data_IF_994329366692
#
_entry.id   IF_994329366692
#
_cell.length_a   1.000
_cell.length_b   1.000
_cell.length_c   1.000
_cell.angle_alpha   90.00
_cell.angle_beta   90.00
_cell.angle_gamma   90.00
#
_symmetry.space_group_name_H-M   'P 1'
#
loop_
_entity.id
_entity.type
_entity.pdbx_description
1 polymer ?
#
# COMPACT_ATOMS: atom_id res chain seq x y z
N UNK A 1 23.03 -33.17 20.87
CA UNK A 1 23.11 -33.61 19.30
C UNK A 1 21.77 -33.18 19.15
N UNK A 2 21.23 -32.57 18.27
CA UNK A 2 19.81 -32.80 17.65
C UNK A 2 20.11 -34.31 17.14
N UNK A 3 19.15 -34.93 17.21
CA UNK A 3 18.93 -36.34 16.20
C UNK A 3 18.93 -35.68 14.58
N UNK A 4 19.30 -36.77 13.92
CA UNK A 4 19.17 -36.16 12.26
C UNK A 4 17.85 -36.10 11.76
N UNK A 5 16.83 -37.18 12.26
CA UNK A 5 14.97 -36.71 11.54
C UNK A 5 14.76 -35.44 12.55
N UNK A 6 15.01 -35.72 13.60
CA UNK A 6 14.55 -34.17 14.37
C UNK A 6 15.09 -32.53 13.72
N UNK A 7 16.60 -32.98 13.50
CA UNK A 7 16.92 -31.63 12.36
C UNK A 7 16.17 -30.96 11.33
N UNK A 8 15.70 -32.58 10.81
CA UNK A 8 14.74 -32.28 9.17
C UNK A 8 13.61 -31.90 9.82
N UNK A 9 13.00 -32.06 10.52
CA UNK A 9 11.34 -32.39 11.09
C UNK A 9 11.72 -30.32 11.49
N UNK A 10 12.41 -29.93 12.45
CA UNK A 10 12.38 -28.48 12.89
C UNK A 10 12.65 -27.67 11.63
N UNK A 11 13.92 -27.91 10.61
CA UNK A 11 14.07 -27.34 9.21
C UNK A 11 12.54 -26.92 8.57
N UNK A 12 12.08 -28.12 7.82
CA UNK A 12 10.83 -28.32 7.57
C UNK A 12 9.81 -27.23 8.26
N UNK A 13 9.37 -27.21 9.68
CA UNK A 13 8.36 -26.68 9.97
C UNK A 13 9.11 -24.85 10.21
N UNK A 14 10.38 -24.81 10.27
CA UNK A 14 10.39 -23.21 10.48
C UNK A 14 10.67 -22.82 8.36
N UNK A 15 10.85 -23.28 7.62
CA UNK A 15 10.32 -23.26 6.42
C UNK A 15 8.59 -22.77 5.75
N UNK A 16 7.87 -23.44 6.89
CA UNK A 16 6.38 -23.34 6.83
C UNK A 16 5.83 -24.29 6.00
N UNK A 17 6.92 -25.93 5.89
CA UNK A 17 6.72 -27.13 4.85
C UNK A 17 5.34 -28.03 5.47
N UNK A 18 4.16 -27.36 5.01
CA UNK A 18 2.94 -28.44 5.35
C UNK A 18 2.95 -29.67 5.60
N UNK A 19 4.13 -30.66 5.16
CA UNK A 19 4.30 -31.58 5.90
C UNK A 19 4.78 -31.79 6.87
N UNK A 20 5.95 -30.70 7.47
CA UNK A 20 6.29 -30.98 8.88
C UNK A 20 5.71 -30.20 9.75
N UNK A 21 5.42 -30.73 11.13
CA UNK A 21 5.02 -30.07 12.40
C UNK A 21 5.98 -29.80 13.48
N UNK A 22 6.01 -28.70 14.38
CA UNK A 22 6.57 -28.10 15.42
C UNK A 22 7.36 -29.40 16.05
N UNK A 23 8.22 -29.83 16.55
CA UNK A 23 9.25 -30.95 17.21
C UNK A 23 8.48 -31.18 18.90
N UNK A 24 8.31 -31.86 19.26
CA UNK A 24 7.32 -32.22 20.08
C UNK A 24 8.31 -31.46 21.78
N UNK A 25 10.00 -31.77 22.05
CA UNK A 25 10.97 -30.68 22.51
C UNK A 25 10.46 -29.39 22.52
N UNK A 26 10.14 -28.95 21.00
CA UNK A 26 9.97 -27.11 21.36
C UNK A 26 9.00 -26.81 21.72
N UNK A 27 7.61 -27.59 21.74
CA UNK A 27 5.79 -26.98 22.51
C UNK A 27 6.49 -26.90 23.64
N UNK A 28 6.15 -25.58 24.10
CA UNK A 28 5.82 -24.79 25.43
C UNK A 28 4.38 -24.69 26.08
N UNK A 29 4.33 -25.23 27.27
CA UNK A 29 3.00 -25.38 27.56
C UNK A 29 3.03 -24.56 29.20
N UNK A 30 2.02 -23.77 29.17
CA UNK A 30 1.59 -22.58 30.53
C UNK A 30 1.15 -23.76 31.12
N UNK A 31 2.17 -24.23 32.26
CA UNK A 31 1.25 -25.43 33.16
C UNK A 31 1.33 -26.96 33.25
N UNK A 32 1.01 -27.84 34.12
CA UNK A 32 0.85 -29.33 34.26
C UNK A 32 0.45 -29.53 32.82
N UNK A 33 0.59 -30.18 31.80
CA UNK A 33 -0.02 -30.91 30.76
C UNK A 33 -0.38 -32.22 31.10
N UNK A 34 -1.23 -32.37 31.74
CA UNK A 34 -1.94 -33.87 32.28
C UNK A 34 -3.00 -34.07 30.99
N UNK A 35 -2.88 -35.16 30.30
CA UNK A 35 -3.58 -35.33 29.13
C UNK A 35 -4.61 -34.57 28.32
N UNK A 36 -3.36 -33.38 27.85
CA UNK A 36 -3.33 -32.81 26.57
C UNK A 36 -2.95 -33.11 25.60
N UNK A 37 -3.55 -33.73 24.27
CA UNK A 37 -2.74 -33.86 23.11
C UNK A 37 -1.50 -32.27 22.52
N UNK A 38 -0.53 -32.68 23.12
CA UNK A 38 0.22 -31.69 23.01
C UNK A 38 0.76 -31.46 21.11
N UNK A 39 0.47 -32.22 20.72
CA UNK A 39 0.21 -32.28 18.92
C UNK A 39 -0.55 -31.07 18.43
N UNK A 40 -1.67 -31.08 19.12
CA UNK A 40 -2.94 -30.43 18.40
C UNK A 40 -3.15 -29.03 19.24
N UNK A 41 -1.96 -28.60 20.16
CA UNK A 41 -1.67 -27.21 20.89
C UNK A 41 -1.64 -26.34 20.06
N UNK A 42 -2.15 -25.60 19.93
CA UNK A 42 -1.40 -24.02 18.90
C UNK A 42 -0.21 -23.56 19.81
N UNK A 43 0.72 -23.74 18.70
CA UNK A 43 1.87 -22.60 18.94
C UNK A 43 1.54 -21.36 19.82
N UNK A 44 2.73 -20.56 20.64
CA UNK A 44 2.62 -19.09 20.49
C UNK A 44 2.28 -18.08 19.34
N UNK A 45 2.89 -18.05 18.29
CA UNK A 45 2.32 -17.47 17.22
C UNK A 45 0.84 -18.26 16.58
N UNK A 46 0.03 -19.24 16.45
CA UNK A 46 -1.10 -19.04 16.37
C UNK A 46 -2.17 -19.35 16.80
N UNK A 47 -1.40 -18.75 18.49
CA UNK A 47 -2.28 -18.24 19.20
C UNK A 47 -2.52 -16.80 18.92
N UNK A 48 -1.65 -16.04 18.75
CA UNK A 48 -1.31 -14.92 18.49
C UNK A 48 -2.47 -14.35 17.35
N UNK A 49 -2.94 -14.82 16.52
CA UNK A 49 -3.57 -15.35 15.27
C UNK A 49 -4.77 -15.74 15.32
N UNK A 50 -5.50 -15.91 16.76
CA UNK A 50 -6.55 -16.55 17.36
C UNK A 50 -7.87 -15.58 16.66
N UNK A 51 -8.64 -16.31 15.53
CA UNK A 51 -9.64 -15.05 15.01
C UNK A 51 -9.34 -14.32 13.97
N UNK A 52 -8.11 -14.32 13.57
CA UNK A 52 -7.42 -13.56 12.81
C UNK A 52 -7.35 -14.27 11.34
N UNK A 53 -7.44 -14.14 9.88
CA UNK A 53 -7.15 -14.16 8.83
C UNK A 53 -6.16 -13.29 8.01
N UNK A 54 -5.64 -13.98 7.02
CA UNK A 54 -4.31 -13.11 6.29
C UNK A 54 -4.87 -13.20 5.29
N UNK A 55 -5.19 -11.74 5.02
CA UNK A 55 -5.78 -10.72 3.89
C UNK A 55 -4.19 -10.42 2.90
N UNK A 56 -4.57 -11.13 1.77
CA UNK A 56 -3.73 -11.12 0.62
C UNK A 56 -4.04 -10.28 -0.47
N UNK A 57 -3.52 -8.98 -0.56
CA UNK A 57 -3.61 -7.91 -1.07
C UNK A 57 -2.45 -7.80 -2.69
N UNK A 58 -3.19 -7.58 -3.89
CA UNK A 58 -2.08 -7.14 -5.47
C UNK A 58 -1.38 -8.77 -6.19
N UNK A 59 -0.96 -8.44 -6.43
CA UNK A 59 -0.57 -8.97 -7.28
C UNK A 59 1.05 -9.59 -7.00
N UNK A 60 1.46 -11.09 -6.59
CA UNK A 60 2.02 -10.92 -5.95
C UNK A 60 3.75 -11.28 -7.20
N UNK A 61 4.13 -10.18 -7.82
CA UNK A 61 4.83 -10.13 -8.69
C UNK A 61 5.80 -9.15 -8.58
N UNK A 62 7.00 -9.76 -8.91
CA UNK A 62 8.77 -8.99 -8.82
C UNK A 62 8.74 -8.29 -7.24
N UNK A 63 8.48 -9.72 -6.40
CA UNK A 63 8.92 -9.53 -4.83
C UNK A 63 9.95 -10.55 -4.39
N UNK A 64 10.59 -9.42 -3.38
CA UNK A 64 11.71 -10.50 -2.97
C UNK A 64 11.37 -11.06 -1.44
N UNK A 65 11.24 -12.68 -1.49
CA UNK A 65 11.15 -13.05 -0.05
C UNK A 65 13.01 -13.47 0.40
N UNK A 66 12.98 -13.85 1.72
CA UNK A 66 13.55 -14.19 2.45
C UNK A 66 13.96 -14.92 3.38
N UNK A 67 15.31 -15.20 3.17
CA UNK A 67 15.99 -16.54 4.08
C UNK A 67 16.82 -15.61 4.85
N UNK A 68 16.33 -15.85 6.14
CA UNK A 68 17.21 -15.19 7.34
C UNK A 68 18.22 -15.75 7.99
N UNK A 69 19.33 -16.09 8.16
CA UNK A 69 20.52 -17.15 8.54
C UNK A 69 20.89 -16.53 9.81
N UNK A 70 20.82 -16.90 10.80
CA UNK A 70 21.43 -16.46 11.94
C UNK A 70 20.60 -16.70 13.62
N UNK A 71 22.03 -16.66 14.69
CA UNK A 71 21.47 -17.14 15.27
C UNK A 71 21.26 -15.86 16.76
N UNK A 72 20.80 -14.59 16.30
CA UNK A 72 21.03 -13.26 16.76
C UNK A 72 19.00 -13.40 17.36
N UNK A 73 18.98 -12.83 18.13
CA UNK A 73 17.42 -12.26 18.50
C UNK A 73 16.87 -11.55 16.93
N UNK A 74 18.06 -10.39 16.68
CA UNK A 74 17.89 -9.32 15.56
C UNK A 74 17.18 -10.24 14.31
N UNK A 75 18.02 -11.39 13.69
CA UNK A 75 17.79 -12.21 12.92
C UNK A 75 16.68 -12.91 13.18
N UNK A 76 16.02 -13.10 14.06
CA UNK A 76 14.86 -13.76 13.77
C UNK A 76 13.22 -13.22 13.40
N UNK A 77 13.67 -11.54 14.31
CA UNK A 77 12.71 -10.39 14.65
C UNK A 77 13.10 -10.02 13.03
N UNK A 78 14.01 -9.86 12.04
CA UNK A 78 14.21 -9.35 11.09
C UNK A 78 13.16 -9.98 9.90
N UNK A 79 13.43 -12.11 10.17
CA UNK A 79 12.22 -12.51 9.94
C UNK A 79 11.21 -12.85 9.80
N UNK A 80 10.65 -12.39 10.98
CA UNK A 80 9.34 -12.15 11.40
C UNK A 80 8.16 -10.88 10.96
N UNK A 81 9.46 -9.62 11.19
CA UNK A 81 9.15 -8.55 10.31
C UNK A 81 8.46 -8.98 8.99
N UNK A 82 9.57 -9.32 8.11
CA UNK A 82 9.79 -9.73 6.87
C UNK A 82 7.97 -10.52 7.03
N UNK A 83 7.83 -11.28 6.85
CA UNK A 83 6.74 -12.30 7.30
C UNK A 83 5.47 -11.52 7.33
N UNK A 84 5.57 -10.60 8.39
CA UNK A 84 4.33 -10.08 8.71
C UNK A 84 3.77 -8.94 7.95
N UNK A 85 5.01 -8.62 7.47
CA UNK A 85 4.92 -7.61 6.52
C UNK A 85 4.49 -8.15 4.56
N UNK A 86 5.52 -8.61 4.37
CA UNK A 86 5.61 -9.39 2.62
C UNK A 86 5.11 -10.56 2.50
N UNK A 87 5.02 -11.40 3.57
CA UNK A 87 4.25 -12.76 4.02
C UNK A 87 5.68 -13.84 3.68
N UNK A 88 6.80 -13.63 2.30
CA UNK A 88 7.49 -14.56 2.52
C UNK A 88 8.49 -14.54 3.55
N UNK A 89 8.99 -14.64 4.36
CA UNK A 89 10.01 -14.30 5.44
C UNK A 89 10.23 -16.00 5.93
N UNK A 90 11.53 -15.96 6.03
CA UNK A 90 11.98 -17.57 7.18
C UNK A 90 13.64 -17.35 7.72
N UNK A 91 12.87 -17.66 9.16
CA UNK A 91 14.27 -17.72 9.77
C UNK A 91 15.25 -19.38 10.04
N UNK A 92 16.23 -19.22 9.36
CA UNK A 92 17.08 -20.49 9.77
C UNK A 92 18.27 -20.23 10.70
N UNK A 93 18.43 -20.98 12.04
CA UNK A 93 19.72 -20.79 13.35
C UNK A 93 20.76 -21.58 11.94
N UNK A 94 22.05 -21.06 12.06
CA UNK A 94 23.41 -21.66 11.49
C UNK A 94 23.25 -22.70 11.52
N UNK A 95 22.92 -23.24 13.05
CA UNK A 95 23.36 -24.50 13.24
C UNK A 95 22.68 -25.56 12.47
N UNK A 96 21.31 -25.14 11.67
CA UNK A 96 21.19 -25.95 10.42
C UNK A 96 21.80 -26.03 9.20
N UNK A 97 23.29 -24.95 8.84
CA UNK A 97 23.26 -25.11 7.99
C UNK A 97 24.75 -25.09 7.96
N UNK A 98 25.39 -24.33 8.66
CA UNK A 98 26.82 -24.46 9.02
C UNK A 98 27.64 -25.66 10.38
N UNK A 99 26.91 -26.76 10.33
CA UNK A 99 27.55 -27.74 11.03
C UNK A 99 28.85 -28.36 10.87
N UNK A 100 29.18 -29.07 11.55
CA UNK A 100 30.90 -29.55 10.63
C UNK A 100 30.71 -30.33 9.29
N UNK A 101 29.21 -30.85 8.55
CA UNK A 101 28.90 -31.24 7.09
C UNK A 101 28.60 -30.24 5.97
N UNK A 102 28.72 -30.94 4.99
CA UNK A 102 27.81 -30.40 3.76
C UNK A 102 26.02 -29.96 4.37
N UNK A 103 25.54 -28.85 4.20
CA UNK A 103 24.54 -28.67 3.94
C UNK A 103 23.74 -29.95 3.83
N UNK A 104 22.72 -30.48 4.49
CA UNK A 104 21.81 -31.76 3.94
C UNK A 104 21.22 -31.57 2.79
N UNK A 105 21.29 -32.32 2.04
CA UNK A 105 20.48 -32.41 0.33
C UNK A 105 19.03 -32.13 0.37
N UNK A 106 18.41 -32.27 1.66
CA UNK A 106 16.88 -32.09 1.86
C UNK A 106 16.49 -30.79 2.39
N UNK A 107 17.39 -30.06 3.18
CA UNK A 107 17.37 -28.89 2.91
C UNK A 107 17.37 -27.71 2.47
N UNK A 108 18.70 -28.27 1.27
CA UNK A 108 19.04 -27.71 0.04
C UNK A 108 17.97 -27.66 -0.76
N UNK A 109 16.99 -28.73 -0.89
CA UNK A 109 16.29 -29.32 -1.72
C UNK A 109 14.63 -28.32 -1.70
N UNK A 110 14.67 -27.88 -0.11
CA UNK A 110 13.69 -27.53 0.25
C UNK A 110 13.76 -25.81 0.29
N UNK A 111 14.72 -25.23 0.08
CA UNK A 111 15.48 -23.99 -0.04
C UNK A 111 15.53 -23.87 -1.82
N UNK A 112 15.44 -24.53 -2.27
CA UNK A 112 15.51 -24.40 -3.84
C UNK A 112 13.95 -24.78 -4.50
N UNK A 113 13.15 -25.77 -3.78
CA UNK A 113 12.20 -25.91 -3.86
C UNK A 113 11.05 -23.82 -3.28
N UNK A 114 11.25 -23.41 -2.70
CA UNK A 114 10.81 -21.87 -2.41
C UNK A 114 11.04 -20.93 -3.27
N UNK A 115 12.69 -21.21 -3.64
CA UNK A 115 13.13 -20.53 -4.17
C UNK A 115 12.65 -20.59 -6.56
N UNK A 116 12.45 -21.51 -6.43
CA UNK A 116 11.62 -22.07 -7.52
C UNK A 116 9.94 -21.39 -7.63
N UNK A 117 9.20 -21.55 -6.38
CA UNK A 117 7.78 -21.25 -6.24
C UNK A 117 7.55 -19.71 -6.20
N UNK A 118 8.57 -18.88 -6.14
CA UNK A 118 8.62 -17.77 -6.06
C UNK A 118 9.16 -17.01 -7.29
N UNK A 119 10.04 -17.86 -7.71
CA UNK A 119 10.35 -17.52 -9.51
C UNK A 119 9.39 -17.84 -10.27
N UNK A 120 8.49 -18.98 -10.12
CA UNK A 120 7.01 -18.60 -11.16
C UNK A 120 6.22 -17.59 -11.20
N UNK A 121 6.25 -16.60 -9.90
CA UNK A 121 5.73 -15.50 -9.91
C UNK A 121 6.55 -14.36 -10.59
N UNK A 122 8.18 -14.53 -11.00
CA UNK A 122 8.70 -13.75 -11.53
C UNK A 122 9.07 -12.88 -10.04
N UNK A 123 8.94 -13.57 -8.69
CA UNK A 123 9.81 -13.36 -7.71
C UNK A 123 11.06 -14.05 -7.00
N UNK A 124 11.83 -13.66 -5.95
CA UNK A 124 13.22 -13.90 -6.12
C UNK A 124 13.07 -14.51 -4.72
N UNK A 125 14.29 -15.36 -4.52
CA UNK A 125 14.67 -15.30 -2.59
C UNK A 125 15.97 -14.80 -2.37
N UNK A 126 16.28 -14.08 -1.86
CA UNK A 126 17.31 -13.28 -0.87
C UNK A 126 17.37 -14.27 0.59
N UNK A 127 18.98 -14.53 0.60
CA UNK A 127 19.70 -14.60 1.94
C UNK A 127 19.73 -13.38 2.35
N UNK A 128 20.16 -13.43 3.77
CA UNK A 128 20.39 -12.00 4.55
C UNK A 128 20.72 -12.69 5.83
N UNK A 129 21.39 -11.70 6.64
CA UNK A 129 21.36 -11.97 7.92
C UNK A 129 21.84 -10.27 8.58
N UNK A 130 21.39 -10.40 9.91
CA UNK A 130 21.99 -8.88 10.96
C UNK A 130 23.33 -9.18 11.31
N UNK A 131 23.63 -10.29 12.09
CA UNK A 131 24.49 -10.69 12.77
C UNK A 131 25.64 -10.96 12.03
N UNK A 132 25.40 -11.28 10.70
CA UNK A 132 26.75 -12.23 10.07
C UNK A 132 27.15 -10.98 8.82
N UNK A 133 28.65 -11.26 8.34
CA UNK A 133 28.83 -10.10 7.12
C UNK A 133 28.32 -10.96 5.54
N UNK A 134 28.95 -10.18 4.87
CA UNK A 134 28.19 -10.98 3.83
C UNK A 134 28.85 -11.94 2.95
N UNK A 135 30.48 -11.97 3.19
CA UNK A 135 30.91 -12.99 2.98
C UNK A 135 30.34 -14.47 3.60
N UNK A 136 30.46 -14.36 4.42
CA UNK A 136 29.73 -15.53 5.49
C UNK A 136 27.99 -15.51 4.56
N UNK A 137 27.15 -14.80 5.03
CA UNK A 137 26.29 -15.32 3.96
C UNK A 137 26.11 -15.86 1.92
N UNK A 138 27.59 -15.36 1.78
CA UNK A 138 28.11 -15.92 0.45
C UNK A 138 28.63 -17.31 0.50
N UNK A 139 29.53 -17.55 1.54
CA UNK A 139 29.51 -18.95 1.95
C UNK A 139 28.57 -19.65 1.92
N UNK A 140 27.80 -19.42 3.03
CA UNK A 140 26.41 -20.02 3.45
C UNK A 140 24.92 -20.16 1.67
N UNK A 141 25.26 -19.39 1.25
CA UNK A 141 24.24 -19.63 -0.05
C UNK A 141 25.14 -20.63 -1.06
N UNK A 142 26.37 -20.82 -1.37
CA UNK A 142 27.11 -21.80 -1.81
C UNK A 142 27.15 -22.91 -1.68
N UNK A 143 27.23 -22.91 -0.32
CA UNK A 143 26.40 -24.51 0.70
C UNK A 143 25.19 -24.88 0.38
N UNK A 144 24.24 -24.06 0.68
CA UNK A 144 22.90 -24.16 0.51
C UNK A 144 22.65 -24.65 -1.09
N UNK A 145 23.43 -24.14 -2.12
CA UNK A 145 22.92 -24.42 -3.65
C UNK A 145 23.67 -25.45 -3.97
N UNK A 146 24.55 -25.95 -3.28
CA UNK A 146 25.40 -27.33 -3.34
C UNK A 146 24.46 -28.08 -3.35
N UNK A 147 24.36 -28.17 -2.36
CA UNK A 147 23.27 -29.50 -1.44
C UNK A 147 22.35 -29.55 -2.26
N UNK A 148 21.68 -28.88 -3.16
CA UNK A 148 20.69 -29.25 -3.83
C UNK A 148 20.75 -29.98 -5.08
N UNK A 149 20.88 -31.61 -4.45
CA UNK A 149 21.32 -32.43 -5.72
C UNK A 149 20.51 -33.32 -6.78
N UNK A 150 19.16 -32.38 -6.93
CA UNK A 150 17.77 -32.36 -7.66
C UNK A 150 17.71 -31.45 -8.18
N UNK A 151 18.87 -31.88 -9.68
CA UNK A 151 18.47 -30.73 -11.40
C UNK A 151 16.78 -31.25 -11.90
N UNK A 152 16.07 -30.36 -12.52
CA UNK A 152 14.67 -30.48 -13.25
C UNK A 152 15.49 -30.67 -14.15
N UNK A 153 15.60 -31.30 -15.39
CA UNK A 153 15.53 -31.12 -16.92
C UNK A 153 14.94 -30.00 -17.42
N UNK A 154 15.56 -28.77 -17.89
CA UNK A 154 14.87 -27.62 -18.62
C UNK A 154 14.35 -26.98 -17.92
N UNK A 155 14.48 -26.79 -16.45
CA UNK A 155 14.68 -25.42 -15.50
C UNK A 155 15.58 -25.13 -14.51
N UNK A 156 16.03 -24.02 -14.83
CA UNK A 156 17.41 -22.91 -14.33
C UNK A 156 17.35 -23.57 -12.89
N UNK A 157 18.44 -23.77 -11.88
CA UNK A 157 18.60 -23.49 -10.90
C UNK A 157 17.98 -22.14 -10.48
N UNK A 158 17.14 -21.99 -9.43
CA UNK A 158 16.51 -21.04 -9.13
C UNK A 158 17.63 -20.12 -8.43
N UNK A 159 17.83 -18.48 -8.81
CA UNK A 159 18.98 -18.24 -7.74
C UNK A 159 18.57 -17.26 -6.49
N UNK A 160 19.53 -17.93 -5.91
CA UNK A 160 19.81 -17.46 -4.27
C UNK A 160 20.63 -15.93 -4.02
N UNK A 161 19.85 -15.21 -4.27
CA UNK A 161 20.61 -13.43 -4.16
C UNK A 161 21.42 -13.63 -2.79
N UNK A 162 22.36 -13.03 -2.54
CA UNK A 162 22.70 -12.51 -0.89
C UNK A 162 22.37 -10.61 -1.09
N UNK A 163 21.27 -10.60 -0.35
CA UNK A 163 21.27 -9.18 0.29
C UNK A 163 21.44 -8.39 1.51
N UNK A 164 22.76 -7.84 1.37
CA UNK A 164 23.01 -7.56 3.24
C UNK A 164 21.69 -6.42 3.73
N UNK A 165 21.62 -6.33 5.17
CA UNK A 165 20.14 -6.11 5.85
C UNK A 165 19.92 -5.08 5.74
N UNK A 166 21.17 -3.38 5.02
CA UNK A 166 21.30 -2.00 4.87
C UNK A 166 20.58 -2.07 3.62
N UNK A 167 20.64 -3.07 2.82
CA UNK A 167 20.44 -2.95 1.12
C UNK A 167 19.46 -3.78 1.11
N UNK A 168 18.30 -4.35 2.02
CA UNK A 168 17.24 -4.92 1.86
C UNK A 168 16.11 -4.32 1.03
N UNK A 169 15.78 -4.41 0.21
CA UNK A 169 14.36 -3.78 -0.96
C UNK A 169 12.94 -3.46 0.16
N UNK A 170 13.06 -2.81 1.10
CA UNK A 170 11.79 -2.48 1.59
C UNK A 170 10.64 -1.69 1.14
N UNK A 171 11.54 -1.48 -0.10
CA UNK A 171 10.48 -0.54 -0.99
C UNK A 171 9.36 -1.16 -1.90
N UNK A 172 8.89 -2.72 -1.22
CA UNK A 172 8.23 -3.18 -2.42
C UNK A 172 6.72 -3.20 -1.78
N UNK A 173 5.48 -3.61 -2.47
CA UNK A 173 4.56 -3.71 -1.87
C UNK A 173 4.60 -5.00 -1.08
N UNK A 174 3.52 -4.60 0.22
CA UNK A 174 3.29 -5.24 1.57
C UNK A 174 2.03 -6.12 1.22
N UNK A 175 2.02 -7.43 1.52
CA UNK A 175 1.55 -8.53 0.58
C UNK A 175 0.50 -9.08 1.76
N UNK A 176 0.76 -9.22 2.77
CA UNK A 176 0.01 -9.50 4.28
C UNK A 176 -0.75 -8.63 4.96
N UNK A 177 -1.83 -8.64 5.00
CA UNK A 177 -2.64 -7.91 6.51
C UNK A 177 -3.23 -9.07 7.23
N UNK A 178 -3.43 -8.55 8.78
CA UNK A 178 -4.27 -9.70 9.41
C UNK A 178 -5.81 -8.78 9.37
N UNK A 179 -6.48 -9.31 9.76
CA UNK A 179 -8.02 -8.95 9.69
C UNK A 179 -9.11 -9.86 10.72
N UNK A 180 -9.63 -9.54 11.40
CA UNK A 180 -10.70 -10.25 11.96
C UNK A 180 -11.43 -10.67 11.03
N UNK A 181 -11.99 -12.15 11.65
CA UNK A 181 -12.34 -13.44 11.03
C UNK A 181 -13.53 -12.92 10.32
N UNK A 182 -14.62 -13.14 9.18
CA UNK A 182 -15.88 -12.95 8.99
C UNK A 182 -16.40 -11.17 9.30
N UNK A 183 -14.82 -10.52 9.25
CA UNK A 183 -15.21 -9.37 9.72
C UNK A 183 -14.42 -8.12 8.87
N UNK A 184 -14.21 -8.79 7.19
CA UNK A 184 -13.13 -7.67 6.48
C UNK A 184 -14.30 -7.70 5.57
N UNK A 185 -13.80 -6.46 4.67
CA UNK A 185 -14.05 -6.23 3.00
C UNK A 185 -15.58 -5.86 3.32
N UNK A 186 -15.98 -4.80 4.67
CA UNK A 186 -16.86 -4.66 4.68
C UNK A 186 -17.68 -3.35 4.02
N UNK A 187 -18.11 -3.54 3.52
CA UNK A 187 -19.11 -2.27 2.57
C UNK A 187 -19.72 -1.05 3.17
N UNK A 188 -19.59 0.00 3.65
CA UNK A 188 -20.09 1.27 4.40
C UNK A 188 -20.89 2.14 3.05
N UNK A 189 -21.77 2.52 3.06
CA UNK A 189 -21.75 3.77 1.99
C UNK A 189 -22.63 5.10 3.53
N UNK A 190 -21.34 6.35 3.16
CA UNK A 190 -21.62 7.40 3.49
C UNK A 190 -21.40 8.42 2.60
N UNK A 191 -22.69 9.28 3.07
CA UNK A 191 -22.96 10.84 2.83
C UNK A 191 -21.35 11.86 2.84
N UNK A 192 -20.71 11.98 1.47
CA UNK A 192 -19.47 12.55 1.01
C UNK A 192 -19.71 14.56 0.09
N UNK A 193 -19.02 15.04 0.79
CA UNK A 193 -19.02 16.52 0.57
C UNK A 193 -17.37 16.66 -0.33
N UNK A 194 -17.56 17.30 -1.72
CA UNK A 194 -16.07 17.56 -2.56
C UNK A 194 -16.04 18.59 -2.29
N UNK A 195 -14.78 19.26 -1.85
CA UNK A 195 -13.87 20.20 -2.00
C UNK A 195 -13.61 20.51 -3.26
N UNK A 196 -13.55 22.02 -3.62
CA UNK A 196 -13.19 22.71 -5.09
C UNK A 196 -11.47 22.22 -5.39
N UNK A 197 -10.62 22.06 -4.36
CA UNK A 197 -9.87 21.23 -4.58
C UNK A 197 -9.43 19.83 -4.51
N UNK A 198 -10.72 18.82 -4.50
CA UNK A 198 -10.69 17.36 -4.87
C UNK A 198 -10.90 16.78 -3.56
N UNK A 199 -10.81 17.32 -2.48
CA UNK A 199 -10.86 16.94 -0.94
C UNK A 199 -12.07 16.51 -0.46
N UNK A 200 -12.41 14.95 -0.40
CA UNK A 200 -13.80 14.39 -0.20
C UNK A 200 -13.60 14.35 1.33
N UNK A 201 -14.80 14.66 2.03
CA UNK A 201 -14.91 14.39 3.45
C UNK A 201 -16.27 13.85 3.50
N UNK A 202 -16.64 12.79 4.92
CA UNK A 202 -17.20 12.24 4.70
C UNK A 202 -18.32 13.47 5.90
N UNK A 203 -19.44 13.80 5.92
CA UNK A 203 -20.75 14.09 6.10
C UNK A 203 -21.13 13.65 7.38
N UNK A 204 -21.16 12.46 7.34
CA UNK A 204 -21.59 11.69 9.18
C UNK A 204 -20.48 10.63 9.05
N UNK A 205 -19.79 10.18 10.20
CA UNK A 205 -19.00 9.30 11.06
C UNK A 205 -19.06 7.79 10.92
N UNK A 206 -18.65 7.05 10.52
CA UNK A 206 -18.63 5.54 10.09
C UNK A 206 -19.59 5.23 11.61
N UNK A 207 -20.18 4.10 10.95
CA UNK A 207 -20.74 2.99 12.34
C UNK A 207 -19.81 2.72 12.92
N UNK A 208 -20.35 1.88 14.53
CA UNK A 208 -19.65 1.99 15.28
C UNK A 208 -19.00 0.31 14.89
N UNK A 209 -17.48 0.19 15.10
CA UNK A 209 -16.56 -0.82 14.30
C UNK A 209 -16.80 -1.88 15.46
N UNK A 210 -18.03 -2.35 15.88
CA UNK A 210 -18.75 -3.48 16.39
C UNK A 210 -17.64 -5.15 16.17
N UNK A 211 -17.30 -5.58 17.55
CA UNK A 211 -16.78 -7.09 16.75
C UNK A 211 -18.23 -8.01 17.11
N UNK A 212 -18.37 -9.03 16.19
CA UNK A 212 -19.26 -9.90 15.93
C UNK A 212 -18.60 -11.31 16.90
N UNK A 213 -17.53 -11.60 16.90
CA UNK A 213 -17.24 -12.95 17.41
C UNK A 213 -17.35 -12.79 18.65
N UNK A 214 -17.84 -13.72 19.40
CA UNK A 214 -18.03 -14.03 20.99
C UNK A 214 -17.17 -13.93 22.13
N UNK A 215 -15.92 -14.58 21.01
CA UNK A 215 -15.13 -14.58 21.98
C UNK A 215 -13.82 -13.47 22.11
N UNK A 216 -13.74 -12.70 21.11
CA UNK A 216 -13.11 -11.59 21.36
C UNK A 216 -14.58 -10.45 21.85
N UNK A 217 -16.01 -10.13 21.55
CA UNK A 217 -16.34 -9.24 22.53
C UNK A 217 -16.17 -9.75 24.03
N UNK A 218 -15.83 -10.92 24.55
CA UNK A 218 -15.76 -11.53 25.89
C UNK A 218 -14.48 -10.75 26.76
N UNK A 219 -13.44 -10.03 25.39
CA UNK A 219 -12.18 -9.60 26.19
C UNK A 219 -12.40 -7.85 26.52
N UNK A 220 -12.80 -7.23 27.51
CA UNK A 220 -13.18 -5.97 28.23
C UNK A 220 -11.86 -5.13 27.54
N UNK A 221 -10.76 -5.67 27.26
CA UNK A 221 -9.19 -4.53 27.24
C UNK A 221 -8.98 -4.55 25.27
N UNK A 222 -9.86 -5.19 24.63
CA UNK A 222 -9.24 -5.36 23.55
C UNK A 222 -9.50 -4.17 22.82
N UNK A 223 -8.59 -4.03 21.61
CA UNK A 223 -8.48 -2.71 21.35
C UNK A 223 -8.33 -3.01 19.86
N UNK A 224 -9.33 -2.80 18.56
CA UNK A 224 -8.68 -2.71 17.16
C UNK A 224 -8.79 -1.86 16.36
N UNK A 225 -7.65 -2.02 15.22
CA UNK A 225 -7.79 -1.07 14.34
C UNK A 225 -8.86 -1.09 13.16
N UNK A 226 -8.78 0.15 12.45
CA UNK A 226 -10.15 -0.21 11.80
C UNK A 226 -9.29 0.44 10.21
N UNK A 227 -9.09 -0.21 9.33
CA UNK A 227 -8.29 0.04 7.98
C UNK A 227 -9.80 0.48 7.16
N UNK A 228 -9.90 1.87 6.64
CA UNK A 228 -10.89 2.47 5.77
C UNK A 228 -10.01 2.75 4.39
N UNK A 229 -10.88 2.25 2.98
CA UNK A 229 -10.43 2.57 1.84
C UNK A 229 -11.73 3.03 0.95
N UNK A 230 -11.19 3.78 0.54
CA UNK A 230 -12.30 4.46 -0.91
C UNK A 230 -12.14 3.82 -1.64
N UNK A 231 -13.56 3.75 -2.36
CA UNK A 231 -13.22 2.41 -3.67
C UNK A 231 -13.09 3.04 -4.69
N UNK A 232 -12.90 4.37 -5.03
CA UNK A 232 -12.41 5.24 -6.24
C UNK A 232 -11.55 5.99 -5.47
N UNK A 233 -10.27 5.63 -4.64
CA UNK A 233 -9.32 6.57 -3.81
C UNK A 233 -8.23 6.95 -4.74
N UNK A 234 -8.07 8.22 -4.67
CA UNK A 234 -6.83 9.03 -5.48
C UNK A 234 -6.57 9.66 -4.28
N UNK A 235 -6.16 9.16 -3.26
CA UNK A 235 -5.30 9.74 -2.23
C UNK A 235 -3.71 9.28 -2.40
N UNK A 236 -3.05 10.12 -2.31
CA UNK A 236 -1.65 10.39 -2.27
C UNK A 236 -1.35 8.91 -1.00
N UNK A 237 -1.16 7.90 -1.65
CA UNK A 237 -0.47 6.58 -0.66
C UNK A 237 0.73 6.87 0.36
N UNK A 238 0.67 7.46 1.37
CA UNK A 238 1.89 7.90 2.08
C UNK A 238 1.96 8.11 3.07
N UNK A 239 2.43 7.79 3.94
CA UNK A 239 2.73 7.89 5.65
C UNK A 239 2.97 9.10 6.16
N UNK A 240 2.78 8.82 7.49
CA UNK A 240 3.14 10.13 8.49
C UNK A 240 2.30 11.51 8.26
N UNK A 241 0.77 11.78 7.82
CA UNK A 241 0.28 12.72 7.82
C UNK A 241 0.04 12.86 9.04
N UNK A 242 0.10 13.89 9.94
CA UNK A 242 -0.86 14.09 11.09
C UNK A 242 -2.40 13.78 11.32
N UNK A 243 -2.21 13.38 12.29
CA UNK A 243 -3.90 12.46 12.08
C UNK A 243 -5.22 13.75 12.38
N UNK A 244 -4.85 15.01 12.35
CA UNK A 244 -6.18 15.71 12.60
C UNK A 244 -6.28 16.07 10.92
N UNK A 245 -5.40 15.64 10.14
CA UNK A 245 -5.64 15.74 9.06
C UNK A 245 -6.31 15.05 8.03
N UNK A 246 -6.65 13.76 8.77
CA UNK A 246 -7.70 12.70 8.28
C UNK A 246 -8.86 12.60 8.86
N UNK A 247 -9.24 13.55 10.03
CA UNK A 247 -10.60 13.40 10.63
C UNK A 247 -11.41 14.78 9.48
N UNK A 248 -12.59 14.47 8.91
CA UNK A 248 -13.71 15.32 8.38
C UNK A 248 -14.06 15.97 9.28
N UNK A 249 -14.21 16.15 10.14
CA UNK A 249 -14.51 17.16 11.21
C UNK A 249 -13.89 17.14 12.36
N UNK A 250 -12.86 18.26 12.91
CA UNK A 250 -12.06 18.39 13.89
C UNK A 250 -12.36 17.80 15.05
N UNK A 251 -12.05 16.59 15.68
CA UNK A 251 -13.01 16.06 16.74
C UNK A 251 -12.75 16.70 18.04
N UNK A 252 -13.90 16.50 18.90
CA UNK A 252 -13.71 17.05 20.20
C UNK A 252 -12.52 16.09 20.52
N UNK A 253 -11.79 17.46 21.90
CA UNK A 253 -10.66 17.16 21.97
C UNK A 253 -10.56 15.17 22.03
N UNK A 254 -8.90 14.70 21.41
CA UNK A 254 -8.70 13.24 21.76
C UNK A 254 -9.62 12.00 21.63
N UNK A 255 -10.87 12.23 20.82
CA UNK A 255 -11.93 10.97 20.63
C UNK A 255 -11.33 9.78 20.50
N UNK A 256 -9.95 9.61 19.93
CA UNK A 256 -9.45 8.51 19.01
C UNK A 256 -8.49 9.24 18.19
N UNK A 257 -7.49 8.43 17.44
CA UNK A 257 -6.41 8.75 16.64
C UNK A 257 -6.55 7.78 15.22
N UNK A 258 -5.82 8.76 14.27
CA UNK A 258 -6.10 8.44 12.57
C UNK A 258 -4.99 8.38 12.24
N UNK A 259 -4.78 7.47 11.35
CA UNK A 259 -3.33 7.13 10.27
C UNK A 259 -3.35 7.53 9.25
N UNK A 260 -2.46 7.80 8.17
CA UNK A 260 -2.03 6.57 6.81
C UNK A 260 -1.67 5.67 7.48
N UNK A 261 -2.53 4.46 6.38
CA UNK A 261 -2.17 3.15 6.12
C UNK A 261 -1.53 2.89 4.73
N UNK A 262 -1.32 1.42 4.76
CA UNK A 262 -0.86 0.62 3.59
C UNK A 262 -2.22 0.84 2.47
N UNK A 263 -3.01 0.89 2.80
CA UNK A 263 -4.17 0.57 1.66
C UNK A 263 -5.05 2.10 1.42
N UNK A 264 -4.85 2.88 2.98
CA UNK A 264 -6.09 3.86 3.02
C UNK A 264 -5.66 4.53 4.60
N UNK A 265 -6.60 4.81 5.22
CA UNK A 265 -6.76 5.59 6.52
C UNK A 265 -6.77 4.31 7.58
N UNK A 266 -6.49 4.06 8.52
CA UNK A 266 -6.44 3.55 9.49
C UNK A 266 -7.06 4.45 11.09
N UNK A 267 -7.86 4.34 11.96
CA UNK A 267 -8.43 4.37 13.22
C UNK A 267 -8.27 3.43 14.26
N UNK A 268 -8.12 4.18 15.30
CA UNK A 268 -8.17 3.20 16.81
C UNK A 268 -9.87 2.88 16.86
N UNK A 269 -10.40 2.15 17.22
CA UNK A 269 -11.67 1.33 17.97
C UNK A 269 -12.24 2.27 19.15
N UNK A 270 -11.11 2.42 20.36
CA UNK A 270 -11.28 2.60 21.35
C UNK A 270 -11.39 3.96 21.43
N UNK A 271 -12.81 4.43 22.13
CA UNK A 271 -13.02 5.96 22.29
C UNK A 271 -12.07 6.46 23.32
N UNK A 272 -11.10 7.36 23.26
CA UNK A 272 -10.49 8.13 24.22
C UNK A 272 -10.79 9.39 25.47
N UNK A 273 -11.74 9.65 25.25
CA UNK A 273 -12.77 10.86 25.67
C UNK A 273 -13.07 9.92 26.75
N UNK A 274 -14.31 11.25 27.60
CA UNK A 274 -15.01 10.51 28.85
C UNK A 274 -15.95 9.73 28.64
N UNK A 275 -15.93 8.20 29.06
CA UNK A 275 -17.28 7.11 28.69
C UNK A 275 -17.32 7.13 30.40
N UNK A 276 -18.68 7.39 30.58
CA UNK A 276 -19.39 6.94 31.88
C UNK A 276 -19.62 5.24 32.32
N UNK A 277 -19.69 4.68 33.04
CA UNK A 277 -19.58 3.12 33.79
C UNK A 277 -21.30 3.06 33.69
N UNK A 278 -21.51 2.07 32.72
CA UNK A 278 -22.63 2.09 32.52
C UNK A 278 -22.88 1.82 30.47
N UNK A 279 -22.38 2.82 30.23
CA UNK A 279 -22.40 3.03 28.44
C UNK A 279 -22.89 1.75 28.06
N UNK A 280 -23.59 1.50 26.71
CA UNK A 280 -23.40 0.07 26.44
C UNK A 280 -22.10 0.53 25.45
N UNK A 281 -21.68 -0.75 25.11
CA UNK A 281 -20.71 -1.11 24.51
C UNK A 281 -20.30 -0.51 23.05
N UNK A 282 -20.77 -0.58 22.29
CA UNK A 282 -21.37 0.18 20.62
C UNK A 282 -21.30 1.18 20.95
N UNK A 283 -21.70 2.23 22.17
CA UNK A 283 -21.15 3.76 22.53
C UNK A 283 -19.40 3.61 23.15
N UNK A 284 -19.06 2.85 23.62
CA UNK A 284 -17.95 3.29 24.12
C UNK A 284 -16.71 3.48 23.17
N UNK A 285 -16.79 2.84 22.01
CA UNK A 285 -16.42 2.68 20.40
C UNK A 285 -16.12 4.09 19.79
N UNK A 286 -15.00 4.33 19.14
CA UNK A 286 -15.09 6.09 17.98
C UNK A 286 -16.14 5.24 17.21
N UNK A 287 -16.73 6.52 16.31
CA UNK A 287 -17.24 6.75 15.14
C UNK A 287 -16.52 8.16 14.59
N UNK A 288 -16.01 7.91 13.44
CA UNK A 288 -14.86 9.00 13.01
C UNK A 288 -15.70 9.02 11.30
N UNK A 289 -15.95 10.78 11.07
CA UNK A 289 -15.50 11.66 10.07
C UNK A 289 -14.48 11.60 9.20
N UNK A 290 -13.87 10.99 8.22
CA UNK A 290 -13.00 10.79 7.82
C UNK A 290 -12.65 11.92 6.44
N UNK A 291 -11.29 12.26 6.02
CA UNK A 291 -11.27 12.95 4.56
C UNK A 291 -9.90 12.24 4.00
N UNK A 292 -10.46 12.25 2.38
CA UNK A 292 -9.58 11.96 1.76
C UNK A 292 -9.24 13.26 0.55
N UNK A 293 -7.93 13.51 1.14
CA UNK A 293 -7.20 14.83 0.81
C UNK A 293 -7.05 14.75 -0.56
N UNK A 294 -6.60 15.64 -1.45
CA UNK A 294 -6.30 16.14 -2.38
C UNK A 294 -5.05 15.88 -2.59
N UNK A 295 -3.98 15.89 -3.75
CA UNK A 295 -3.08 16.32 -3.87
C UNK A 295 -2.77 17.30 -3.46
N UNK A 296 -3.04 18.28 -3.94
CA UNK A 296 -3.19 19.54 -3.14
C UNK A 296 -3.00 19.74 -2.11
N UNK A 297 -4.07 19.27 -1.35
CA UNK A 297 -3.95 19.63 0.18
C UNK A 297 -3.53 18.83 0.91
N UNK A 298 -2.82 17.81 0.56
CA UNK A 298 -2.05 16.83 1.03
C UNK A 298 -0.62 17.46 1.10
N UNK A 299 0.15 17.68 -0.03
CA UNK A 299 0.89 19.21 0.17
C UNK A 299 1.26 19.96 0.65
N UNK A 300 0.13 20.56 0.88
CA UNK A 300 -0.04 21.92 1.84
C UNK A 300 0.20 21.40 3.63
N UNK A 301 -0.77 20.42 3.90
CA UNK A 301 -0.55 19.60 5.23
C UNK A 301 0.42 18.87 5.40
N UNK A 302 1.42 18.39 4.45
CA UNK A 302 2.92 17.94 4.77
C UNK A 302 3.87 19.29 4.63
N UNK A 303 3.75 20.12 4.35
CA UNK A 303 4.85 21.52 4.14
C UNK A 303 4.29 22.11 5.44
N UNK A 304 2.87 22.06 5.80
CA UNK A 304 2.93 22.74 7.29
C UNK A 304 3.20 21.76 8.59
N UNK A 305 3.61 20.51 8.31
CA UNK A 305 4.21 19.45 9.70
C UNK A 305 5.38 20.49 10.16
N UNK A 306 6.27 21.09 9.15
CA UNK A 306 7.82 21.23 8.91
C UNK A 306 7.59 23.13 8.94
N UNK A 307 6.65 23.62 9.87
CA UNK A 307 6.09 24.81 9.29
C UNK A 307 6.80 26.00 7.39
N UNK A 308 6.12 24.88 6.73
CA UNK A 308 6.37 25.13 5.60
C UNK A 308 5.07 25.85 4.94
N UNK A 309 4.81 26.60 3.63
CA UNK A 309 3.98 27.10 3.13
C UNK A 309 3.98 26.64 1.84
N UNK A 310 3.40 25.45 1.16
CA UNK A 310 3.03 25.07 -0.63
C UNK A 310 2.51 25.79 -0.80
N UNK A 311 3.11 26.84 -2.51
CA UNK A 311 1.71 27.30 -3.11
C UNK A 311 2.64 26.98 -4.55
N UNK A 312 1.16 26.62 -5.15
CA UNK A 312 1.34 26.97 -7.09
C UNK A 312 2.39 27.53 -7.66
N UNK A 313 3.37 26.95 -8.44
CA UNK A 313 4.05 28.08 -9.40
C UNK A 313 2.75 28.75 -10.10
N UNK A 314 3.52 29.78 -10.89
CA UNK A 314 2.91 30.48 -11.39
C UNK A 314 2.09 29.55 -12.53
N UNK A 315 3.25 28.92 -13.48
CA UNK A 315 2.80 27.89 -14.33
C UNK A 315 1.52 26.59 -14.11
N UNK A 316 1.37 26.58 -12.70
CA UNK A 316 0.47 25.68 -11.97
C UNK A 316 -0.73 26.87 -11.50
N UNK A 317 -0.95 28.45 -11.17
CA UNK A 317 -1.71 28.85 -11.08
C UNK A 317 -2.54 29.54 -12.63
N UNK A 318 -1.37 29.69 -13.70
CA UNK A 318 -2.37 29.67 -14.94
C UNK A 318 -3.04 28.11 -15.30
N UNK A 319 -2.74 27.12 -14.90
CA UNK A 319 -2.71 25.55 -15.10
C UNK A 319 -4.48 25.35 -14.14
N UNK A 320 -4.34 25.90 -13.27
CA UNK A 320 -5.61 26.02 -12.21
C UNK A 320 -6.77 26.98 -12.64
N UNK A 321 -6.32 28.43 -13.29
CA UNK A 321 -7.14 29.30 -13.82
C UNK A 321 -8.04 28.45 -15.22
N UNK A 322 -7.23 28.11 -15.97
CA UNK A 322 -7.87 27.04 -17.37
C UNK A 322 -9.06 25.98 -16.78
N UNK A 323 -8.38 25.23 -15.85
CA UNK A 323 -9.45 24.44 -15.07
C UNK A 323 -10.31 24.86 -14.32
N UNK A 324 -10.72 26.11 -14.07
CA UNK A 324 -11.55 26.58 -13.66
C UNK A 324 -12.36 27.21 -14.33
N UNK A 325 -12.00 27.76 -15.74
CA UNK A 325 -12.90 28.60 -16.91
C UNK A 325 -13.13 27.41 -17.94
N UNK A 326 -12.72 26.10 -17.41
CA UNK A 326 -12.72 25.56 -19.39
C UNK A 326 -13.46 23.61 -18.50
N UNK A 327 -13.52 23.58 -17.40
CA UNK A 327 -13.72 22.42 -16.51
C UNK A 327 -12.81 21.04 -16.53
N UNK A 328 -11.58 21.17 -17.17
CA UNK A 328 -10.84 20.43 -17.11
C UNK A 328 -9.69 19.69 -18.57
N UNK A 329 -9.18 18.95 -18.35
CA UNK A 329 -8.25 18.86 -19.65
C UNK A 329 -9.25 18.53 -20.79
N UNK A 330 -9.91 17.51 -20.64
CA UNK A 330 -11.25 16.94 -21.89
C UNK A 330 -11.78 17.93 -22.46
N UNK A 331 -12.34 18.98 -21.27
CA UNK A 331 -13.22 19.80 -21.58
C UNK A 331 -12.27 20.97 -22.71
N UNK A 332 -10.91 21.23 -21.99
CA UNK A 332 -10.32 22.20 -23.13
C UNK A 332 -9.87 21.50 -24.05
N UNK A 333 -9.61 20.15 -24.65
CA UNK A 333 -9.56 19.24 -25.83
C UNK A 333 -10.53 19.46 -26.57
N UNK A 334 -11.89 19.50 -25.84
CA UNK A 334 -13.38 19.39 -26.31
C UNK A 334 -13.31 20.77 -27.48
N UNK A 335 -13.90 22.16 -26.50
CA UNK A 335 -13.03 23.15 -26.67
C UNK A 335 -12.37 23.98 -27.69
N UNK A 336 -10.86 23.34 -27.30
CA UNK A 336 -10.03 24.25 -28.17
C UNK A 336 -9.60 23.33 -29.73
N UNK A 337 -10.12 22.07 -29.96
CA UNK A 337 -10.07 20.67 -30.69
C UNK A 337 -11.27 20.87 -31.47
N UNK A 338 -12.60 21.11 -30.73
CA UNK A 338 -13.88 21.09 -31.45
C UNK A 338 -14.55 22.18 -31.73
N UNK A 339 -15.49 22.75 -30.98
CA UNK A 339 -16.44 23.65 -31.53
C UNK A 339 -15.23 25.01 -31.88
N UNK A 340 -14.12 25.19 -31.34
CA UNK A 340 -13.27 26.59 -31.55
C UNK A 340 -12.25 26.29 -32.49
N UNK A 341 -11.99 25.05 -33.08
CA UNK A 341 -10.97 25.12 -34.07
C UNK A 341 -10.99 25.40 -35.16
N UNK A 342 -11.92 25.59 -35.60
CA UNK A 342 -12.18 26.25 -37.32
C UNK A 342 -12.14 27.82 -36.93
N UNK A 343 -12.19 28.61 -35.93
CA UNK A 343 -11.86 29.76 -35.91
C UNK A 343 -10.49 30.02 -35.40
N UNK A 344 -9.81 28.45 -34.68
CA UNK A 344 -8.13 29.16 -34.45
C UNK A 344 -7.18 28.84 -35.39
N UNK A 345 -7.90 27.64 -36.37
CA UNK A 345 -7.71 27.66 -38.19
C UNK A 345 -7.76 28.96 -38.79
N UNK A 346 -8.32 29.85 -38.62
CA UNK A 346 -8.70 30.51 -39.12
C UNK A 346 -7.87 32.29 -39.09
N UNK A 347 -7.16 31.97 -37.80
CA UNK A 347 -5.72 32.68 -37.46
C UNK A 347 -4.72 32.01 -38.31
N UNK A 348 -4.32 31.07 -38.71
CA UNK A 348 -3.05 30.82 -39.31
C UNK A 348 -3.40 31.68 -40.92
N UNK A 349 -3.17 32.45 -41.00
CA UNK A 349 -2.92 33.37 -42.50
C UNK A 349 -2.08 33.02 -43.31
N UNK A 350 -2.54 33.17 -44.61
CA UNK A 350 -1.21 32.98 -45.52
C UNK A 350 -0.54 34.11 -46.47
N UNK A 351 -1.24 35.54 -45.86
CA UNK A 351 -0.62 36.30 -46.34
C UNK A 351 -0.50 37.51 -45.33
N UNK A 352 0.57 38.37 -45.18
CA UNK A 352 0.73 39.67 -44.39
C UNK A 352 -0.29 40.72 -44.65
N UNK A 353 -1.16 40.68 -45.21
CA UNK A 353 -1.96 42.20 -45.77
C UNK A 353 -3.54 41.35 -44.97
N UNK A 354 -3.82 41.94 -44.10
CA UNK A 354 -5.28 41.92 -43.58
C UNK A 354 -6.49 42.07 -45.13
N UNK A 355 -6.24 42.59 -45.70
CA UNK A 355 -7.16 42.74 -46.70
C UNK A 355 -7.18 41.24 -47.51
N UNK A 356 -6.16 40.97 -47.64
CA UNK A 356 -5.99 39.85 -48.53
C UNK A 356 -6.31 37.95 -47.52
N UNK A 357 -5.75 38.00 -46.05
CA UNK A 357 -6.39 36.86 -45.08
C UNK A 357 -7.14 37.12 -44.83
N UNK A 358 -8.32 38.42 -44.73
CA UNK A 358 -9.47 38.23 -43.89
C UNK A 358 -10.46 39.69 -45.33
N UNK A 359 -10.61 38.72 -46.30
CA UNK A 359 -11.31 39.87 -46.97
C UNK A 359 -13.00 40.52 -46.46
N UNK A 360 -13.35 39.66 -45.91
CA UNK A 360 -14.71 40.03 -44.56
C UNK A 360 -14.75 41.10 -43.57
N UNK A 361 -12.93 41.47 -43.58
CA UNK A 361 -12.87 42.09 -42.15
C UNK A 361 -13.06 41.39 -40.61
N UNK A 362 -13.07 40.71 -41.08
CA UNK A 362 -13.50 39.17 -39.95
C UNK A 362 -11.95 39.13 -39.00
N UNK A 363 -10.96 39.98 -39.48
CA UNK A 363 -9.50 39.64 -38.62
C UNK A 363 -8.77 40.56 -39.13
N UNK A 364 -7.57 41.03 -38.70
CA UNK A 364 -6.10 41.31 -38.94
C UNK A 364 -5.23 40.57 -38.80
N UNK A 365 -3.98 40.58 -39.98
CA UNK A 365 -2.93 39.98 -40.30
C UNK A 365 -2.21 41.11 -39.65
N UNK A 366 -1.03 39.55 -38.78
CA UNK A 366 0.37 40.34 -38.24
C UNK A 366 1.63 40.16 -38.91
N UNK A 367 1.46 38.68 -39.27
CA UNK A 367 2.39 38.67 -40.21
C UNK A 367 1.79 37.51 -41.49
N UNK A 368 3.08 37.17 -42.04
CA UNK A 368 2.47 35.79 -43.04
C UNK A 368 1.98 34.47 -42.72
N UNK A 369 2.12 34.70 -41.52
CA UNK A 369 1.55 32.96 -40.87
C UNK A 369 0.35 33.31 -39.80
N UNK A 370 1.12 34.35 -39.13
CA UNK A 370 -0.19 34.74 -37.80
C UNK A 370 -1.26 35.75 -38.25
N UNK A 371 -2.63 35.62 -37.83
CA UNK A 371 -3.66 36.20 -37.46
C UNK A 371 -4.32 36.48 -36.65
N UNK A 372 -5.48 37.66 -36.25
CA UNK A 372 -6.10 37.39 -35.17
C UNK A 372 -7.47 37.65 -35.91
N UNK A 373 -8.82 36.98 -35.19
CA UNK A 373 -10.02 37.10 -35.91
C UNK A 373 -10.61 38.48 -34.74
N UNK A 374 -11.00 38.95 -35.17
CA UNK A 374 -12.45 39.65 -34.33
C UNK A 374 -13.45 38.80 -33.49
N UNK A 375 -14.18 39.23 -32.52
CA UNK A 375 -14.98 38.25 -31.99
C UNK A 375 -16.48 38.35 -32.88
N UNK A 376 -17.05 39.00 -33.65
CA UNK A 376 -17.94 38.61 -34.70
C UNK A 376 -17.12 37.80 -35.77
N UNK A 377 -15.64 38.24 -36.25
CA UNK A 377 -15.02 36.80 -37.15
C UNK A 377 -15.20 35.56 -36.47
N UNK A 378 -15.12 35.75 -34.83
CA UNK A 378 -14.89 33.91 -34.35
C UNK A 378 -16.56 33.34 -34.66
N UNK A 379 -17.03 34.13 -34.35
CA UNK A 379 -18.51 34.02 -34.14
C UNK A 379 -18.91 33.12 -35.21
N UNK A 380 -19.16 33.90 -36.63
CA UNK A 380 -19.22 33.31 -38.12
C UNK A 380 -18.33 31.81 -38.08
N UNK A 381 -17.25 31.61 -37.51
CA UNK A 381 -16.91 30.11 -37.89
C UNK A 381 -16.86 29.32 -37.12
N UNK A 382 -17.64 29.90 -35.87
CA UNK A 382 -18.15 28.28 -34.98
C UNK A 382 -19.45 28.35 -34.62
N UNK A 383 -20.11 27.11 -35.43
CA UNK A 383 -21.40 27.14 -35.32
C UNK A 383 -22.03 27.29 -33.92
N UNK A 384 -22.93 28.01 -33.53
CA UNK A 384 -23.65 27.87 -32.00
C UNK A 384 -23.01 28.92 -31.08
N UNK A 385 -22.15 29.70 -31.60
CA UNK A 385 -21.32 31.18 -31.00
C UNK A 385 -22.32 32.37 -31.68
N UNK A 386 -23.73 32.31 -31.10
CA UNK A 386 -24.52 33.83 -31.17
C UNK A 386 -24.59 34.84 -30.46
N UNK A 387 -24.27 35.98 -31.27
CA UNK A 387 -23.46 37.25 -30.39
C UNK A 387 -24.08 37.75 -29.36
N UNK A 388 -25.92 36.60 -28.74
CA UNK A 388 -26.23 36.86 -27.93
C UNK A 388 -25.84 36.84 -26.28
N UNK A 389 -24.61 36.29 -25.90
CA UNK A 389 -24.63 35.96 -24.82
C UNK A 389 -23.36 37.09 -23.97
N UNK A 390 -23.00 38.09 -24.72
CA UNK A 390 -21.59 39.03 -23.93
C UNK A 390 -22.04 40.20 -24.03
N UNK A 391 -23.70 41.00 -24.02
CA UNK A 391 -23.87 41.95 -23.44
C UNK A 391 -25.18 41.75 -22.43
N UNK A 392 -24.79 41.56 -21.48
CA UNK A 392 -25.57 42.04 -19.85
C UNK A 392 -24.89 41.89 -18.50
#
# INVERSE_FOLDING_TARGET
MLDDDLREQLAGWLLDDPSCSAPDELMWHPGVAVGMDTKMTPTAHARSKTHLVDVHTGFDIHRTGLLVVGDSAEDFALARLWQLTFGTGFWLPSSLLDGEGTVRWRLGHRIARIARDLARNSNRLAITSISRSEKELEVTRDRVVAANQIKIPGQQDPKLDVIFSPKLPWRQQPTVSLAVEDQWDSQVTVPISVAEDGTRRMAAPLPAPVLVSADLVAQEDLQWHVDVHWEDSRAVRRRGLDSIELFGSRPAFMSTWARSSRHGMTYQSRRNDFVTRGTRPENTLARVALRELSLVAWIRAKAAERDLVARPSEAGLRTGLLVGMLGGREQYVDVFGGVLLSALRGMLVTSSTSKVAYPDGDGVSLSSTEGVLTFAGMCTRVAGLDEAVVAS
#
